data_IF_011827928055
#
_entry.id   IF_011827928055
#
_cell.length_a   1.000
_cell.length_b   1.000
_cell.length_c   1.000
_cell.angle_alpha   90.00
_cell.angle_beta   90.00
_cell.angle_gamma   90.00
#
_symmetry.space_group_name_H-M   'P 1'
#
loop_
_entity.id
_entity.type
_entity.pdbx_description
1 polymer ?
#
# COMPACT_ATOMS: atom_id res chain seq x y z
N UNK A 1 5.78 -18.17 19.40
CA UNK A 1 6.11 -16.95 19.48
C UNK A 1 7.38 -17.49 18.46
N UNK A 2 7.72 -16.68 17.48
CA UNK A 2 8.70 -16.67 16.69
C UNK A 2 9.55 -15.64 17.39
N UNK A 3 10.29 -15.73 16.94
CA UNK A 3 11.81 -14.69 17.65
C UNK A 3 11.42 -13.66 16.61
N UNK A 4 11.64 -12.23 17.72
CA UNK A 4 11.58 -11.26 17.36
C UNK A 4 12.66 -10.94 16.04
N UNK A 5 11.93 -10.25 15.07
CA UNK A 5 12.93 -10.38 13.48
C UNK A 5 12.79 -8.48 13.72
N UNK A 6 13.97 -8.03 13.77
CA UNK A 6 14.13 -6.84 13.59
C UNK A 6 13.41 -6.47 12.02
N UNK A 7 12.10 -5.44 12.07
CA UNK A 7 11.52 -4.64 11.12
C UNK A 7 12.39 -3.97 10.23
N UNK A 8 13.47 -3.32 10.66
CA UNK A 8 13.88 -2.55 9.90
C UNK A 8 14.90 -3.44 8.49
N UNK A 9 15.36 -4.54 8.79
CA UNK A 9 15.83 -5.92 8.52
C UNK A 9 15.20 -6.56 7.41
N UNK A 10 13.68 -6.36 7.53
CA UNK A 10 13.14 -7.01 6.80
C UNK A 10 13.04 -6.26 5.16
N UNK A 11 13.07 -7.79 4.30
CA UNK A 11 12.84 -6.71 2.76
C UNK A 11 11.88 -6.76 2.29
N UNK A 12 12.13 -6.04 1.14
CA UNK A 12 10.92 -4.68 0.45
C UNK A 12 9.24 -6.11 0.30
N UNK A 13 9.71 -7.01 -0.91
CA UNK A 13 8.64 -7.87 -0.76
C UNK A 13 7.82 -8.76 0.86
N UNK A 14 8.64 -8.87 1.49
CA UNK A 14 7.98 -9.44 2.41
C UNK A 14 7.26 -8.10 3.32
N UNK A 15 7.55 -7.07 3.58
CA UNK A 15 6.71 -6.08 4.06
C UNK A 15 5.58 -5.89 3.17
N UNK A 16 5.60 -5.65 1.70
CA UNK A 16 4.63 -5.24 0.94
C UNK A 16 3.51 -6.82 0.86
N UNK A 17 4.01 -7.70 1.29
CA UNK A 17 3.29 -9.24 1.26
C UNK A 17 2.10 -8.83 2.71
N UNK A 18 2.57 -8.33 4.01
CA UNK A 18 2.04 -7.56 4.84
C UNK A 18 1.02 -6.65 4.62
N UNK A 19 1.76 -5.18 3.55
CA UNK A 19 0.98 -4.35 3.71
C UNK A 19 -0.23 -3.91 2.63
N UNK A 20 0.03 -5.36 1.34
CA UNK A 20 -0.98 -5.71 1.10
C UNK A 20 -2.48 -6.26 1.33
N UNK A 21 -2.35 -6.76 2.33
CA UNK A 21 -3.51 -7.35 3.55
C UNK A 21 -3.95 -6.60 4.11
N UNK A 22 -3.05 -5.41 5.00
CA UNK A 22 -3.54 -4.33 6.09
C UNK A 22 -4.29 -3.43 5.21
N UNK A 23 -3.88 -3.13 3.91
CA UNK A 23 -4.56 -1.95 2.54
C UNK A 23 -5.85 -2.66 2.38
N UNK A 24 -5.63 -3.54 2.22
CA UNK A 24 -7.02 -4.21 1.40
C UNK A 24 -8.22 -4.63 2.67
N UNK A 25 -7.74 -4.89 3.76
CA UNK A 25 -8.31 -5.00 4.91
C UNK A 25 -9.40 -3.56 5.28
N UNK A 26 -8.47 -2.33 5.40
CA UNK A 26 -8.92 -0.86 5.64
C UNK A 26 -9.48 -0.51 4.65
N UNK A 27 -9.75 -0.58 3.28
CA UNK A 27 -10.15 -0.41 2.12
C UNK A 27 -11.84 -1.05 2.31
N UNK A 28 -11.97 -2.45 2.82
CA UNK A 28 -12.36 -3.09 3.08
C UNK A 28 -13.65 -2.80 3.99
N UNK A 29 -12.88 -2.04 5.17
CA UNK A 29 -13.56 -1.72 6.20
C UNK A 29 -15.00 -0.59 5.76
N UNK A 30 -14.20 -0.08 5.21
CA UNK A 30 -14.08 1.36 4.27
C UNK A 30 -15.51 1.76 4.00
N UNK A 31 -15.33 0.89 2.32
CA UNK A 31 -16.76 0.64 2.09
C UNK A 31 -17.89 -0.02 2.71
N UNK A 32 -17.68 -1.32 3.13
CA UNK A 32 -18.63 -1.55 4.27
C UNK A 32 -19.15 -0.67 5.03
N UNK A 33 -18.74 0.46 6.06
CA UNK A 33 -19.02 1.51 6.55
C UNK A 33 -19.74 2.84 5.89
N UNK A 34 -19.30 2.75 4.67
CA UNK A 34 -19.89 3.25 3.55
C UNK A 34 -21.81 2.80 3.16
N UNK A 35 -22.07 1.17 3.56
CA UNK A 35 -23.08 0.85 3.31
C UNK A 35 -23.10 0.30 1.97
N UNK A 36 -21.93 -0.35 1.58
CA UNK A 36 -22.13 -1.32 0.56
C UNK A 36 -21.90 -2.91 1.31
N UNK A 37 -22.87 -3.39 0.60
CA UNK A 37 -23.00 -4.69 1.53
C UNK A 37 -23.06 -6.06 0.07
N UNK A 38 -23.51 -5.38 -1.33
CA UNK A 38 -23.63 -6.56 -2.36
C UNK A 38 -22.04 -7.27 -2.54
N UNK A 39 -21.98 -8.13 -2.70
CA UNK A 39 -20.28 -8.72 -3.25
C UNK A 39 -20.37 -8.35 -4.73
N UNK A 40 -20.93 -8.50 -5.42
CA UNK A 40 -20.04 -7.78 -6.98
C UNK A 40 -20.28 -6.22 -6.85
N UNK A 41 -20.23 -5.56 -6.09
CA UNK A 41 -20.16 -4.16 -6.27
C UNK A 41 -19.21 -4.04 -5.04
N UNK A 42 -18.79 -4.38 -3.85
CA UNK A 42 -17.80 -4.59 -3.19
C UNK A 42 -16.51 -4.72 -3.14
N UNK A 43 -16.71 -5.89 -4.68
CA UNK A 43 -14.98 -6.49 -5.03
C UNK A 43 -15.04 -4.71 -6.16
N UNK A 44 -15.85 -4.54 -7.35
CA UNK A 44 -15.64 -3.60 -8.43
C UNK A 44 -15.63 -2.66 -7.50
N UNK A 45 -15.85 -1.76 -6.52
CA UNK A 45 -15.00 -0.77 -6.08
C UNK A 45 -13.83 -0.59 -5.06
N UNK A 46 -13.64 -2.36 -4.72
CA UNK A 46 -12.33 -2.07 -3.82
C UNK A 46 -11.14 -2.37 -4.96
N UNK A 47 -11.54 -1.96 -6.12
CA UNK A 47 -10.38 -2.52 -6.88
C UNK A 47 -10.29 -1.08 -7.42
N UNK A 48 -10.88 0.15 -7.34
CA UNK A 48 -10.56 1.38 -7.29
C UNK A 48 -9.62 1.88 -6.48
N UNK A 49 -9.28 1.37 -5.84
CA UNK A 49 -7.95 1.48 -4.11
C UNK A 49 -7.02 0.56 -4.35
N UNK A 50 -7.79 -0.71 -4.63
CA UNK A 50 -6.49 -1.69 -4.45
C UNK A 50 -5.74 -2.19 -5.62
N UNK A 51 -6.41 -1.65 -6.66
CA UNK A 51 -5.32 -2.19 -8.00
C UNK A 51 -3.95 -1.61 -8.15
N UNK A 52 -3.20 -2.24 -8.72
CA UNK A 52 -1.50 -1.75 -8.77
C UNK A 52 -1.42 -0.22 -9.33
N UNK A 53 -2.09 0.03 -10.60
CA UNK A 53 -2.72 1.25 -11.08
C UNK A 53 -2.84 2.58 -10.04
N UNK A 54 -4.21 2.16 -9.33
CA UNK A 54 -4.68 2.71 -7.92
C UNK A 54 -3.22 3.18 -6.74
N UNK A 55 -2.69 2.08 -6.19
CA UNK A 55 -1.32 2.63 -5.48
C UNK A 55 -0.34 3.06 -6.01
N UNK A 56 0.11 2.90 -7.46
CA UNK A 56 0.96 3.68 -7.76
C UNK A 56 1.12 4.69 -8.26
N UNK A 57 -0.64 5.36 -8.35
CA UNK A 57 -1.02 6.38 -8.57
C UNK A 57 -1.16 7.26 -7.58
N UNK A 58 -1.63 6.56 -5.96
CA UNK A 58 -1.51 6.84 -4.67
C UNK A 58 -0.30 7.40 -4.16
N UNK A 59 0.84 6.46 -4.15
CA UNK A 59 2.12 6.67 -3.69
C UNK A 59 2.99 7.92 -4.46
N UNK A 60 2.79 8.31 -5.83
CA UNK A 60 2.86 9.05 -6.75
C UNK A 60 2.90 10.34 -5.67
N UNK A 61 1.39 10.23 -5.75
CA UNK A 61 0.62 11.81 -5.00
C UNK A 61 1.05 11.99 -3.26
N UNK A 62 1.72 11.17 -2.76
CA UNK A 62 1.89 11.07 -1.49
C UNK A 62 3.62 11.89 -1.63
N UNK A 63 4.02 11.05 -2.85
CA UNK A 63 5.57 11.43 -2.68
C UNK A 63 5.58 13.05 -2.90
N UNK A 64 4.98 13.46 -3.91
CA UNK A 64 4.48 15.05 -4.54
C UNK A 64 3.82 16.15 -3.39
N UNK A 65 2.99 15.59 -2.53
CA UNK A 65 2.51 16.20 -1.44
C UNK A 65 3.63 16.24 -0.62
N UNK A 66 4.90 15.66 -0.34
CA UNK A 66 5.55 15.49 0.63
C UNK A 66 5.20 15.08 2.07
N UNK A 67 4.26 14.03 1.81
CA UNK A 67 3.94 13.44 3.40
C UNK A 67 4.79 12.56 4.00
N UNK A 68 5.84 11.70 3.43
CA UNK A 68 5.98 10.35 3.72
C UNK A 68 7.36 10.98 4.37
N UNK A 69 8.07 10.66 5.91
CA UNK A 69 9.10 10.77 6.23
C UNK A 69 10.23 10.25 5.69
N UNK A 70 11.22 10.44 5.68
CA UNK A 70 12.83 10.14 5.04
C UNK A 70 12.61 8.20 5.24
N UNK A 71 11.98 7.79 6.76
CA UNK A 71 12.12 6.81 6.58
C UNK A 71 11.55 5.67 6.02
N UNK A 72 9.86 6.39 5.58
CA UNK A 72 9.26 6.18 4.82
C UNK A 72 9.46 5.77 3.60
N UNK A 73 10.06 6.92 3.23
CA UNK A 73 11.00 7.12 1.56
C UNK A 73 11.85 5.97 1.64
N UNK A 74 12.47 5.74 2.09
CA UNK A 74 13.71 4.63 2.26
C UNK A 74 12.90 3.19 2.24
N UNK A 75 12.39 2.92 3.08
CA UNK A 75 11.04 1.96 2.71
C UNK A 75 10.12 1.56 1.20
N UNK A 76 10.04 2.71 0.88
CA UNK A 76 9.29 2.55 -0.09
C UNK A 76 10.23 2.67 -1.34
N UNK A 77 11.28 3.25 -1.11
CA UNK A 77 12.67 2.83 -2.47
C UNK A 77 12.86 1.30 -2.25
N UNK A 78 12.66 0.60 -1.01
CA UNK A 78 13.34 -0.48 -0.53
C UNK A 78 12.42 -1.48 -1.43
N UNK A 79 10.93 -1.48 -1.60
CA UNK A 79 9.82 -1.91 -2.00
C UNK A 79 9.88 -2.01 -2.95
N UNK A 80 9.60 -0.75 -4.24
CA UNK A 80 9.89 -0.79 -5.51
C UNK A 80 11.49 -1.15 -5.92
N UNK A 81 12.13 -1.04 -5.13
CA UNK A 81 13.90 -1.74 -5.90
C UNK A 81 13.58 -3.29 -6.00
N UNK A 82 12.52 -3.53 -5.26
CA UNK A 82 12.90 -5.45 -5.35
C UNK A 82 12.68 -5.62 -6.88
N UNK A 83 13.28 -6.96 -7.15
CA UNK A 83 13.43 -7.42 -8.57
C UNK A 83 12.27 -8.45 -8.73
N UNK A 84 11.19 -8.44 -9.29
CA UNK A 84 10.52 -9.34 -9.74
C UNK A 84 10.65 -9.95 -11.09
N UNK A 85 11.11 -11.14 -10.96
CA UNK A 85 11.11 -12.33 -12.15
C UNK A 85 10.00 -12.65 -13.08
N UNK A 86 9.59 -11.45 -13.38
CA UNK A 86 8.60 -11.56 -14.02
C UNK A 86 8.62 -10.63 -15.89
N UNK A 87 8.47 -11.37 -17.45
CA UNK A 87 8.42 -11.04 -18.18
C UNK A 87 7.29 -10.47 -18.05
N UNK A 88 6.96 -9.08 -17.83
CA UNK A 88 5.72 -8.43 -18.09
C UNK A 88 6.69 -7.24 -19.05
N UNK A 89 5.49 -6.72 -19.55
CA UNK A 89 5.88 -4.76 -20.73
C UNK A 89 6.58 -4.20 -19.66
N UNK A 90 7.12 -3.17 -20.07
CA UNK A 90 8.00 -2.03 -19.30
C UNK A 90 7.15 -1.48 -18.30
N UNK A 91 5.70 -1.10 -19.23
CA UNK A 91 4.86 0.33 -17.86
C UNK A 91 3.86 -0.75 -17.03
N UNK A 92 4.10 -1.90 -16.96
CA UNK A 92 3.13 -3.07 -16.60
C UNK A 92 4.31 -2.95 -15.19
N UNK A 93 5.63 -3.11 -15.58
CA UNK A 93 6.24 -3.34 -14.24
C UNK A 93 6.74 -2.31 -13.71
N UNK A 94 6.91 -0.85 -14.04
CA UNK A 94 7.36 0.35 -13.47
C UNK A 94 6.13 0.46 -12.26
N UNK A 95 4.81 0.13 -13.17
CA UNK A 95 3.46 0.34 -12.10
C UNK A 95 3.45 -0.79 -10.68
N UNK A 96 4.06 -1.62 -11.21
CA UNK A 96 4.22 -3.17 -10.42
C UNK A 96 5.02 -2.64 -9.05
N UNK A 97 5.96 -2.38 -9.68
CA UNK A 97 7.16 -1.74 -8.58
C UNK A 97 6.73 -0.31 -7.37
N UNK A 98 6.02 0.46 -8.23
CA UNK A 98 5.45 1.36 -7.31
C UNK A 98 4.18 1.06 -6.68
N UNK A 99 3.82 0.23 -6.98
CA UNK A 99 2.31 -0.73 -6.42
C UNK A 99 3.44 -0.86 -5.29
N UNK A 100 4.23 -2.35 -5.14
CA UNK A 100 4.89 -2.88 -4.45
C UNK A 100 5.80 -2.07 -3.40
N UNK A 101 6.24 -0.54 -3.48
CA UNK A 101 6.55 -0.24 -2.73
C UNK A 101 5.91 1.10 -2.11
N UNK A 102 4.53 0.65 -2.33
CA UNK A 102 3.38 1.63 -1.54
C UNK A 102 3.02 0.51 -0.62
N UNK A 103 2.78 -0.73 -1.00
CA UNK A 103 2.16 -1.99 -0.02
C UNK A 103 3.43 -2.02 1.31
N UNK A 104 4.94 -1.56 0.83
CA UNK A 104 5.92 -2.11 1.70
C UNK A 104 6.27 -0.78 2.51
N UNK A 105 5.61 0.35 2.83
CA UNK A 105 5.41 1.23 3.57
C UNK A 105 4.39 0.99 4.74
N UNK A 106 2.92 0.25 4.48
CA UNK A 106 2.39 0.35 5.24
C UNK A 106 2.61 -0.99 5.98
N UNK A 107 3.13 -1.92 5.00
CA UNK A 107 3.64 -3.45 5.78
C UNK A 107 4.62 -2.59 6.83
N UNK A 108 5.09 -1.94 6.64
CA UNK A 108 6.62 -1.46 7.74
C UNK A 108 5.75 -0.94 8.99
N UNK A 109 5.13 0.33 8.63
CA UNK A 109 3.79 0.79 9.77
C UNK A 109 3.40 0.05 10.34
N UNK A 110 2.57 -0.75 10.09
CA UNK A 110 1.57 -2.18 10.50
C UNK A 110 2.73 -3.16 11.68
N UNK A 111 3.77 -3.20 10.92
CA UNK A 111 4.85 -4.41 11.47
C UNK A 111 5.35 -3.37 12.46
N UNK A 112 5.51 -2.22 12.99
CA UNK A 112 6.38 -1.55 13.92
C UNK A 112 5.54 -0.43 14.78
N UNK A 113 3.70 -1.08 14.71
CA UNK A 113 2.90 -0.55 15.75
C UNK A 113 2.76 0.16 15.43
N UNK A 114 2.94 1.58 14.11
CA UNK A 114 2.76 2.74 14.18
C UNK A 114 1.51 3.20 13.10
N UNK A 115 0.55 2.60 13.89
CA UNK A 115 -1.23 2.55 13.92
C UNK A 115 -1.89 3.59 13.38
N UNK A 116 -1.61 4.87 13.68
CA UNK A 116 -1.88 6.34 13.64
C UNK A 116 -1.42 6.93 12.56
N UNK A 117 -0.06 6.56 12.47
CA UNK A 117 0.68 6.88 10.99
C UNK A 117 0.10 5.64 10.07
N UNK A 118 -0.34 4.77 9.85
CA UNK A 118 -1.23 3.55 9.01
C UNK A 118 -2.24 4.63 8.65
N UNK A 119 -3.66 4.46 9.52
CA UNK A 119 -4.11 5.36 9.63
C UNK A 119 -4.62 6.74 8.89
N UNK A 120 -3.75 7.73 8.92
CA UNK A 120 -3.00 8.83 8.97
C UNK A 120 -3.07 8.48 7.10
N UNK A 121 -2.28 7.50 6.71
CA UNK A 121 -1.83 7.42 5.32
C UNK A 121 -3.05 6.69 4.58
N UNK A 122 -3.67 5.99 5.23
CA UNK A 122 -4.88 5.69 4.61
C UNK A 122 -5.78 5.87 4.48
N UNK A 123 -6.71 7.03 5.38
CA UNK A 123 -7.16 7.50 5.48
C UNK A 123 -7.01 8.94 4.11
N UNK A 124 -5.97 9.27 4.17
CA UNK A 124 -5.95 10.59 2.76
C UNK A 124 -6.01 10.22 1.46
N UNK A 125 -4.98 8.63 1.49
CA UNK A 125 -5.41 7.20 0.30
C UNK A 125 -6.72 7.31 -0.27
N UNK A 126 -7.41 6.92 0.80
CA UNK A 126 -9.02 7.12 0.26
C UNK A 126 -9.77 8.53 0.23
N UNK A 127 -9.49 9.65 0.85
CA UNK A 127 -9.89 10.85 0.49
C UNK A 127 -9.73 11.31 -0.94
N UNK A 128 -8.31 11.08 -1.31
CA UNK A 128 -7.59 11.46 -2.69
C UNK A 128 -8.58 10.45 -3.44
N UNK A 129 -8.63 8.88 -3.63
CA UNK A 129 -9.50 8.09 -4.61
C UNK A 129 -10.90 9.00 -4.75
N UNK A 130 -11.31 9.40 -3.86
CA UNK A 130 -13.12 9.94 -3.53
C UNK A 130 -13.21 11.46 -3.94
N UNK A 131 -12.22 11.88 -4.23
CA UNK A 131 -11.90 13.42 -4.53
C UNK A 131 -11.85 13.66 -6.22
N UNK A 132 -10.79 12.50 -6.50
CA UNK A 132 -10.65 12.02 -8.12
C UNK A 132 -11.32 11.64 -8.88
#
# INVERSE_FOLDING_TARGET
MTKAVDVNLINGIALAFEGDAVYSMYIRRHLIFKGLTKPNKLHGEANKYVSARAQASLISALLEAQLLTEKEEEIYKRGRNTNSHTKAKNADVVTYRMSTGFEAVLGYLHMTEQIERLEELVAWCVDKIERG
#
